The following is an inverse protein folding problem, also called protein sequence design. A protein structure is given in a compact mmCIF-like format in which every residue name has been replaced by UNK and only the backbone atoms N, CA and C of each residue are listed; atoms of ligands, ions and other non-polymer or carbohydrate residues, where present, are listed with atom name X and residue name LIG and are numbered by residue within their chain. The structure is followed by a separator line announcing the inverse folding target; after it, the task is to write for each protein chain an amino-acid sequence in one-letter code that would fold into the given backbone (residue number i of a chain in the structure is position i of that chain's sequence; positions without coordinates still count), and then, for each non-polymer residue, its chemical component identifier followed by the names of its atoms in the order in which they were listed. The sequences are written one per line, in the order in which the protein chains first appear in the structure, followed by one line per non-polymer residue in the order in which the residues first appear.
data_IF_871594831643
#
_entry.id   IF_871594831643
#
_cell.length_a   1.000
_cell.length_b   1.000
_cell.length_c   1.000
_cell.angle_alpha   90.00
_cell.angle_beta   90.00
_cell.angle_gamma   90.00
#
_symmetry.space_group_name_H-M   'P 1'
#
loop_
_entity.id
_entity.type
_entity.pdbx_description
1 polymer ?
#
# COMPACT_ATOMS: atom_id res chain seq x y z
N UNK A 1 -27.10 2.04 12.20
CA UNK A 1 -26.63 3.32 11.37
C UNK A 1 -24.99 3.25 11.67
N UNK A 2 -24.51 3.75 13.13
CA UNK A 2 -23.10 3.74 13.46
C UNK A 2 -22.23 2.03 13.33
N UNK A 3 -22.63 0.75 13.42
CA UNK A 3 -22.15 -0.68 13.45
C UNK A 3 -22.02 -0.22 11.74
N UNK A 4 -22.93 0.00 11.03
CA UNK A 4 -22.72 -0.56 9.34
C UNK A 4 -22.01 0.68 8.89
N UNK A 5 -21.34 2.34 9.31
CA UNK A 5 -20.41 2.66 8.76
C UNK A 5 -18.93 1.66 9.12
N UNK A 6 -18.98 1.41 10.88
CA UNK A 6 -17.88 0.38 10.91
C UNK A 6 -17.56 -0.24 10.11
N UNK A 7 -18.36 -1.13 9.79
CA UNK A 7 -18.51 -2.43 8.63
C UNK A 7 -17.96 -1.78 7.51
N UNK A 8 -18.05 -0.65 7.08
CA UNK A 8 -17.78 -0.02 5.57
C UNK A 8 -16.54 0.51 5.72
N UNK A 9 -16.28 1.01 6.80
CA UNK A 9 -14.41 1.67 7.23
C UNK A 9 -13.67 0.15 7.01
N UNK A 10 -14.13 -0.87 7.61
CA UNK A 10 -12.96 -1.95 7.91
C UNK A 10 -13.30 -2.77 6.64
N UNK A 11 -14.14 -2.78 5.82
CA UNK A 11 -13.98 -3.22 4.62
C UNK A 11 -13.12 -2.50 3.44
N UNK A 12 -13.02 -0.99 3.38
CA UNK A 12 -12.31 -0.11 3.04
C UNK A 12 -11.10 -0.48 3.17
N UNK A 13 -10.56 -0.62 4.29
CA UNK A 13 -9.34 -0.48 4.99
C UNK A 13 -8.78 -2.32 3.91
N UNK A 14 -9.60 -3.14 4.49
CA UNK A 14 -9.18 -4.76 4.14
C UNK A 14 -8.82 -4.82 2.60
N UNK A 15 -9.37 -4.06 1.73
CA UNK A 15 -9.14 -3.75 0.22
C UNK A 15 -8.37 -2.71 0.17
N UNK A 16 -8.30 -2.01 0.92
CA UNK A 16 -6.88 -0.89 0.68
C UNK A 16 -5.62 -1.99 0.77
N UNK A 17 -5.11 -2.60 1.86
CA UNK A 17 -3.89 -2.98 2.24
C UNK A 17 -3.39 -4.03 0.81
N UNK A 18 -5.08 -4.98 0.16
CA UNK A 18 -4.85 -5.76 -0.78
C UNK A 18 -4.72 -4.98 -2.28
N UNK A 19 -5.00 -3.99 -2.21
CA UNK A 19 -4.84 -3.32 -3.43
C UNK A 19 -3.64 -2.46 -3.98
N UNK A 20 -3.17 -2.07 -2.67
CA UNK A 20 -1.49 -1.36 -2.65
C UNK A 20 -0.61 -2.14 -3.35
N UNK A 21 -0.62 -3.63 -2.67
CA UNK A 21 0.33 -4.72 -2.94
C UNK A 21 0.05 -5.00 -4.19
N UNK A 22 -1.31 -5.54 -4.36
CA UNK A 22 -1.71 -5.46 -5.78
C UNK A 22 -1.24 -4.72 -7.00
N UNK A 23 -1.20 -3.77 -6.76
CA UNK A 23 -1.27 -2.65 -7.91
C UNK A 23 -0.05 -1.70 -8.03
N UNK A 24 1.37 -2.59 -7.34
CA UNK A 24 2.86 -2.59 -7.02
C UNK A 24 3.15 -2.92 -8.67
N UNK A 25 4.21 -1.50 -8.82
CA UNK A 25 4.93 -1.28 -9.94
C UNK A 25 5.73 -2.19 -10.57
N UNK A 26 5.27 -2.36 -12.15
CA UNK A 26 6.46 -3.57 -12.15
C UNK A 26 8.08 -2.17 -12.88
N UNK A 27 9.36 -3.26 -12.95
CA UNK A 27 10.60 -2.47 -13.37
C UNK A 27 9.82 -1.97 -14.81
N UNK A 28 11.15 -1.46 -15.48
CA UNK A 28 10.78 -0.51 -17.14
C UNK A 28 9.96 -1.15 -17.93
N UNK A 29 10.62 -2.38 -18.04
CA UNK A 29 10.05 -3.61 -19.00
C UNK A 29 9.36 -4.87 -18.20
N UNK A 30 8.46 -4.89 -18.59
CA UNK A 30 7.35 -6.17 -18.30
C UNK A 30 7.75 -7.72 -18.10
N UNK A 31 9.13 -7.71 -19.17
CA UNK A 31 9.81 -8.97 -19.05
C UNK A 31 10.88 -8.87 -17.64
N UNK A 32 11.31 -7.96 -17.07
CA UNK A 32 11.87 -7.76 -15.92
C UNK A 32 11.20 -7.67 -14.58
N UNK A 33 10.21 -7.89 -14.80
CA UNK A 33 9.12 -8.63 -13.22
C UNK A 33 8.64 -7.63 -12.60
N UNK A 34 8.18 -7.60 -11.41
CA UNK A 34 7.49 -7.00 -10.77
C UNK A 34 8.83 -6.23 -9.36
N UNK A 35 8.81 -5.11 -9.13
CA UNK A 35 9.45 -4.62 -7.71
C UNK A 35 9.11 -5.33 -6.94
N UNK A 36 8.17 -5.95 -6.43
CA UNK A 36 7.86 -6.39 -5.10
C UNK A 36 8.18 -7.97 -5.34
N UNK A 37 8.95 -8.71 -3.74
CA UNK A 37 9.27 -9.79 -4.07
C UNK A 37 7.96 -10.94 -3.57
N UNK A 38 6.99 -10.39 -3.13
CA UNK A 38 5.68 -11.69 -3.02
C UNK A 38 5.04 -11.81 -4.43
N UNK A 39 4.88 -12.74 -4.81
CA UNK A 39 4.46 -13.93 -5.56
C UNK A 39 2.71 -13.16 -6.01
N UNK A 40 2.17 -12.98 -7.27
CA UNK A 40 0.92 -12.32 -7.35
C UNK A 40 0.21 -13.25 -6.90
N UNK A 41 0.32 -14.50 -6.52
CA UNK A 41 -0.74 -15.57 -5.69
C UNK A 41 -0.65 -15.58 -4.24
N UNK A 42 0.34 -15.00 -3.68
CA UNK A 42 0.31 -14.46 -2.34
C UNK A 42 -0.01 -13.34 -1.88
N UNK A 43 -0.63 -12.08 -2.68
CA UNK A 43 -0.55 -11.26 -2.70
C UNK A 43 -2.09 -11.16 -2.04
N UNK A 44 -3.37 -11.60 -2.20
CA UNK A 44 -4.43 -11.56 -1.24
C UNK A 44 -4.10 -12.14 0.22
N UNK A 45 -3.25 -12.94 0.44
CA UNK A 45 -2.80 -13.87 1.61
C UNK A 45 -1.93 -12.71 2.32
N UNK A 46 -1.06 -11.86 1.66
CA UNK A 46 0.37 -11.46 2.19
C UNK A 46 -0.25 -9.72 1.87
N UNK A 47 -1.15 -9.02 1.97
CA UNK A 47 -1.88 -7.53 1.57
C UNK A 47 -2.55 -7.64 2.57
N UNK A 48 -1.98 -7.61 3.92
CA UNK A 48 -2.92 -7.52 5.30
C UNK A 48 -2.24 -6.38 5.77
N UNK A 49 -2.90 -5.30 6.66
CA UNK A 49 -2.38 -4.85 7.36
C UNK A 49 -0.91 -5.05 8.54
N UNK A 50 -0.96 -5.87 8.68
CA UNK A 50 0.37 -6.37 9.65
C UNK A 50 1.51 -6.12 8.46
N UNK A 51 1.85 -6.18 6.87
CA UNK A 51 2.58 -5.88 5.67
C UNK A 51 3.11 -4.54 6.55
N UNK A 52 2.22 -3.67 6.40
CA UNK A 52 2.31 -2.16 6.08
C UNK A 52 2.13 -1.13 7.93
N UNK A 53 2.63 -2.20 8.92
CA UNK A 53 2.67 -1.73 10.16
C UNK A 53 4.23 -1.84 10.62
N UNK A 54 4.91 -3.17 9.79
CA UNK A 54 6.34 -2.88 9.62
C UNK A 54 7.37 -2.59 8.92
N UNK A 55 8.48 -2.24 9.27
CA UNK A 55 9.56 -1.38 8.64
C UNK A 55 10.60 -2.27 7.51
N UNK A 56 9.50 -3.76 7.17
CA UNK A 56 10.47 -4.51 6.65
C UNK A 56 9.53 -4.39 4.95
N UNK A 57 10.12 -3.86 3.97
CA UNK A 57 9.63 -3.28 2.62
C UNK A 57 9.51 -4.50 1.55
N UNK A 58 7.92 -5.23 1.71
CA UNK A 58 8.41 -6.23 0.12
C UNK A 58 8.49 -5.78 -1.39
N UNK A 59 10.00 -5.45 -1.42
CA UNK A 59 10.44 -4.60 -2.43
C UNK A 59 11.93 -5.69 -2.73
N UNK A 60 12.34 -5.48 -4.03
CA UNK A 60 14.26 -6.28 -4.34
C UNK A 60 14.41 -4.62 -4.16
N UNK A 61 14.04 -3.50 -4.28
CA UNK A 61 14.41 -2.14 -4.17
C UNK A 61 14.01 -1.42 -4.22
N UNK A 62 13.82 -0.20 -3.21
CA UNK A 62 13.01 0.82 -3.01
C UNK A 62 13.72 2.02 -2.42
N UNK A 63 13.20 3.21 -2.86
CA UNK A 63 13.29 4.59 -2.04
C UNK A 63 12.53 4.98 -1.12
N UNK A 64 12.89 5.07 -0.39
CA UNK A 64 11.80 5.87 1.09
C UNK A 64 12.77 7.34 1.76
N UNK A 65 11.83 7.47 2.15
CA UNK A 65 11.86 8.83 3.08
C UNK A 65 10.78 9.09 4.29
N UNK A 66 11.42 9.82 5.28
CA UNK A 66 10.48 9.68 6.59
C UNK A 66 9.62 11.11 6.09
N UNK A 67 8.69 11.40 6.15
CA UNK A 67 7.49 12.43 6.46
C UNK A 67 7.63 12.88 7.40
N UNK A 68 7.37 14.48 7.22
CA UNK A 68 7.13 14.90 8.63
C UNK A 68 4.79 14.98 8.81
N UNK A 69 4.40 15.48 9.51
CA UNK A 69 3.42 15.35 9.88
C UNK A 69 2.78 15.74 8.65
N UNK A 70 2.76 16.76 7.91
CA UNK A 70 2.08 17.49 6.99
C UNK A 70 2.28 16.82 5.71
N UNK A 71 3.08 16.38 5.49
CA UNK A 71 3.40 15.05 4.15
C UNK A 71 2.63 13.97 4.13
N UNK A 72 2.83 13.39 5.69
CA UNK A 72 1.90 12.34 5.92
C UNK A 72 0.65 12.74 6.00
N UNK A 73 0.55 13.56 6.31
CA UNK A 73 -1.68 14.55 6.10
C UNK A 73 -1.63 14.10 4.49
N UNK A 74 -0.63 15.02 3.90
CA UNK A 74 -1.02 15.00 2.41
C UNK A 74 -0.74 13.73 1.56
N UNK A 75 -0.18 12.43 1.97
CA UNK A 75 -0.90 11.11 1.48
C UNK A 75 -1.24 10.32 2.39
N UNK A 76 -2.02 10.96 2.94
CA UNK A 76 -4.05 10.36 3.16
C UNK A 76 -4.79 11.20 2.85
N UNK A 77 -4.47 12.39 2.33
CA UNK A 77 -5.51 12.80 1.27
C UNK A 77 -5.43 12.60 -0.22
N UNK A 78 -3.73 12.18 -0.45
CA UNK A 78 -3.91 11.06 -1.73
C UNK A 78 -4.61 9.58 -1.91
N UNK A 79 -4.44 8.64 -0.82
CA UNK A 79 -5.64 7.82 -0.97
C UNK A 79 -6.99 7.75 -0.22
N UNK A 80 -7.36 8.88 0.20
CA UNK A 80 -8.41 9.50 0.77
C UNK A 80 -8.72 10.86 0.31
N UNK A 81 -9.40 11.18 -1.06
CA UNK A 81 -9.97 12.18 -1.06
C UNK A 81 -11.21 12.80 -0.57
N UNK A 82 -10.78 14.00 -0.37
CA UNK A 82 -12.29 14.60 -0.03
C UNK A 82 -13.39 14.67 -1.10
N UNK A 83 -13.00 14.51 -2.36
CA UNK A 83 -14.32 14.31 -3.54
C UNK A 83 -13.80 13.39 -4.35
N UNK A 84 -14.51 12.90 -5.40
CA UNK A 84 -14.21 12.50 -6.68
C UNK A 84 -13.22 13.08 -7.33
N UNK A 85 -11.51 12.37 -7.55
CA UNK A 85 -10.69 13.17 -8.73
C UNK A 85 -11.63 13.33 -10.35
N UNK A 86 -11.43 14.36 -10.68
CA UNK A 86 -11.63 14.75 -11.93
C UNK A 86 -11.26 14.08 -12.69
N UNK A 87 -9.56 14.09 -12.76
CA UNK A 87 -8.65 13.08 -13.68
C UNK A 87 -8.45 11.82 -13.28
N UNK A 88 -8.19 10.69 -14.42
CA UNK A 88 -7.25 9.63 -13.89
C UNK A 88 -6.33 9.10 -13.41
N UNK A 89 -6.05 8.68 -11.92
CA UNK A 89 -4.74 8.23 -11.62
C UNK A 89 -4.03 7.05 -11.76
N UNK A 90 -3.09 6.87 -11.62
CA UNK A 90 -2.50 5.59 -12.26
C UNK A 90 -2.65 4.53 -11.02
N UNK A 91 -2.73 3.66 -11.38
CA UNK A 91 -2.59 2.54 -10.08
C UNK A 91 -4.16 2.33 -9.43
N UNK A 92 -4.55 3.47 -8.95
CA UNK A 92 -5.71 4.39 -7.93
C UNK A 92 -7.22 3.87 -8.89
N UNK A 93 -6.95 4.05 -10.27
CA UNK A 93 -7.82 3.93 -11.54
C UNK A 93 -8.33 2.11 -10.88
N UNK A 94 -7.26 0.86 -10.54
CA UNK A 94 -7.55 0.00 -10.84
C UNK A 94 -7.98 -0.88 -9.65
N UNK A 95 -7.93 0.17 -8.32
CA UNK A 95 -8.18 -0.10 -6.76
C UNK A 95 -9.28 0.03 -6.37
N UNK A 96 -10.13 -1.08 -6.31
CA UNK A 96 -11.34 -1.07 -5.66
C UNK A 96 -11.31 -0.56 -4.49
N UNK A 97 -11.05 -0.20 -3.90
CA UNK A 97 -10.77 0.34 -2.53
C UNK A 97 -11.40 2.15 -2.80
N UNK A 98 -10.98 2.45 -3.74
CA UNK A 98 -10.99 3.73 -4.00
C UNK A 98 -12.52 3.97 -4.50
N UNK A 99 -12.69 2.93 -5.52
CA UNK A 99 -14.40 2.62 -5.91
C UNK A 99 -15.30 2.77 -4.67
N UNK A 100 -15.25 1.88 -3.91
CA UNK A 100 -15.80 1.90 -2.77
C UNK A 100 -15.83 2.65 -1.75
N UNK A 101 -14.62 3.87 -1.56
CA UNK A 101 -14.70 4.46 -1.24
C UNK A 101 -15.67 5.86 -1.27
N UNK A 102 -15.23 6.33 -2.73
CA UNK A 102 -15.82 7.60 -3.26
C UNK A 102 -17.40 7.18 -3.44
N UNK A 103 -18.13 6.10 -3.62
CA UNK A 103 -19.61 5.58 -3.87
C UNK A 103 -19.92 5.90 -1.78
N UNK A 104 -19.34 5.01 -1.18
CA UNK A 104 -19.99 5.73 -0.10
C UNK A 104 -19.60 7.08 0.15
N UNK A 105 -18.62 7.57 0.08
CA UNK A 105 -18.29 9.36 0.28
C UNK A 105 -19.76 10.08 0.35
N UNK A 106 -20.11 9.87 -1.19
CA UNK A 106 -20.93 10.27 -2.26
C UNK A 106 -22.82 10.06 -1.43
N UNK A 107 -22.80 8.93 -0.43
CA UNK A 107 -24.23 8.40 -0.21
C UNK A 107 -24.15 8.92 1.73
N UNK A 108 -23.09 9.21 1.91
CA UNK A 108 -22.89 10.08 3.57
C UNK A 108 -23.14 11.75 3.55
N UNK A 109 -23.81 11.99 4.44
CA UNK A 109 -24.02 13.24 5.58
C UNK A 109 -22.60 14.23 5.41
N UNK A 110 -22.30 15.09 5.20
CA UNK A 110 -21.03 15.39 5.56
C UNK A 110 -20.18 15.33 7.02
N UNK A 111 -21.14 15.58 7.95
CA UNK A 111 -21.00 14.70 9.34
C UNK A 111 -20.32 13.34 9.40
N UNK A 112 -21.41 12.36 8.47
CA UNK A 112 -20.63 11.16 8.64
C UNK A 112 -19.77 10.80 7.63
N UNK A 113 -19.37 11.62 6.44
CA UNK A 113 -18.35 11.76 5.53
C UNK A 113 -16.93 12.56 6.73
N UNK A 114 -16.98 12.83 7.63
CA UNK A 114 -15.81 13.86 8.32
C UNK A 114 -15.57 12.30 9.19
N UNK A 115 -16.93 11.63 9.98
CA UNK A 115 -16.32 10.61 10.97
C UNK A 115 -15.94 9.41 9.88
N UNK A 116 -16.18 9.10 9.03
CA UNK A 116 -15.42 8.09 8.18
C UNK A 116 -14.12 8.27 8.04
N UNK A 117 -13.69 9.75 7.15
CA UNK A 117 -12.40 10.13 7.07
C UNK A 117 -12.10 9.97 8.65
N UNK A 118 -12.11 10.60 9.72
CA UNK A 118 -11.55 10.33 11.06
C UNK A 118 -10.97 8.93 11.13
N UNK A 119 -12.15 7.95 11.22
CA UNK A 119 -12.24 6.55 11.15
C UNK A 119 -10.82 6.12 10.47
N UNK A 120 -10.78 6.11 9.16
CA UNK A 120 -9.66 6.30 8.04
C UNK A 120 -8.47 6.62 8.42
N UNK A 121 -8.20 7.90 8.80
CA UNK A 121 -7.48 8.85 9.22
C UNK A 121 -6.89 7.88 10.43
N UNK A 122 -7.65 7.73 11.68
CA UNK A 122 -6.71 7.18 12.22
C UNK A 122 -5.85 5.67 12.19
N UNK A 123 -6.77 4.56 11.24
CA UNK A 123 -6.12 3.40 10.90
C UNK A 123 -4.54 4.06 10.06
N UNK A 124 -4.65 4.69 9.10
CA UNK A 124 -3.58 5.22 8.28
C UNK A 124 -2.63 6.05 9.30
N UNK A 125 -2.71 6.50 10.13
CA UNK A 125 -1.78 7.02 11.13
C UNK A 125 -1.05 5.78 12.00
N UNK A 126 -1.86 4.40 12.03
CA UNK A 126 -1.18 3.30 12.92
C UNK A 126 -0.51 2.40 12.03
N UNK A 127 -0.07 3.15 10.57
CA UNK A 127 0.43 2.36 9.02
C UNK A 127 1.97 2.80 9.66
N UNK A 128 3.30 2.16 9.40
CA UNK A 128 4.67 2.37 9.54
C UNK A 128 4.91 2.95 8.14
N UNK A 129 3.98 2.56 6.99
CA UNK A 129 4.73 3.42 5.64
C UNK A 129 3.38 2.95 4.43
N UNK A 130 3.61 3.30 3.24
CA UNK A 130 2.32 3.69 2.42
C UNK A 130 3.48 3.92 1.26
N UNK A 131 2.99 3.62 0.18
CA UNK A 131 3.64 3.93 -1.09
C UNK A 131 3.53 5.61 -1.25
N UNK A 132 4.58 6.69 -1.78
CA UNK A 132 4.73 8.10 -1.82
C UNK A 132 4.64 8.25 -3.04
N UNK A 133 2.72 8.31 -2.43
CA UNK A 133 1.73 8.52 -3.75
C UNK A 133 2.15 9.93 -4.49
N UNK A 134 2.43 10.29 -6.26
CA UNK A 134 2.45 11.88 -6.28
C UNK A 134 0.66 12.05 -6.71
N UNK A 135 0.44 13.02 -7.09
CA UNK A 135 -0.60 13.90 -7.33
C UNK A 135 -1.86 12.50 -8.50
N UNK A 136 -1.14 12.38 -9.49
CA UNK A 136 -1.53 11.38 -10.78
C UNK A 136 -0.99 10.11 -10.43
N UNK A 137 -0.44 9.18 -9.45
CA UNK A 137 -0.37 8.38 -9.26
C UNK A 137 -0.26 7.42 -7.68
N UNK A 138 -0.30 6.04 -7.82
CA UNK A 138 -0.40 6.19 -6.29
C UNK A 138 1.14 5.15 -6.09
N UNK A 139 2.24 5.24 -6.89
CA UNK A 139 3.41 4.44 -7.11
C UNK A 139 4.23 5.16 -8.00
N UNK A 140 5.15 5.92 -7.31
CA UNK A 140 6.46 6.17 -8.00
C UNK A 140 7.71 5.93 -8.43
N UNK A 141 8.09 5.43 -9.03
CA UNK A 141 9.74 4.99 -9.18
C UNK A 141 10.71 5.17 -10.18
N UNK A 142 10.57 6.57 -10.29
CA UNK A 142 11.62 7.07 -10.77
C UNK A 142 13.04 7.55 -9.55
N UNK A 143 14.29 7.17 -10.15
CA UNK A 143 15.22 7.71 -9.58
C UNK A 143 15.37 9.30 -9.02
N UNK A 144 15.32 9.24 -7.55
CA UNK A 144 15.47 10.53 -7.01
C UNK A 144 16.68 11.16 -6.44
N UNK A 145 17.39 12.31 -6.73
CA UNK A 145 18.35 13.05 -6.72
C UNK A 145 18.61 13.79 -5.30
N UNK A 146 16.91 13.76 -4.81
CA UNK A 146 17.11 14.78 -3.11
C UNK A 146 17.49 14.33 -2.06
N UNK A 147 18.46 14.82 -1.35
CA UNK A 147 19.42 14.25 -0.18
C UNK A 147 17.91 14.07 1.06
N UNK A 148 16.60 14.01 0.70
CA UNK A 148 15.93 13.41 1.42
C UNK A 148 15.29 11.82 1.47
N UNK A 149 15.79 11.58 0.75
CA UNK A 149 15.89 9.94 0.01
C UNK A 149 16.81 9.13 0.27
N UNK A 150 16.32 7.62 1.18
CA UNK A 150 17.73 6.91 0.91
C UNK A 150 17.15 5.57 0.83
N UNK A 151 18.33 4.74 0.37
CA UNK A 151 17.88 3.48 -1.18
C UNK A 151 18.06 2.29 -0.06
N UNK A 152 16.86 1.17 -0.36
CA UNK A 152 17.32 -0.36 0.11
C UNK A 152 17.56 -0.87 -1.42
N UNK A 153 18.78 -1.93 -1.75
CA UNK A 153 19.27 -2.28 -0.46
C UNK A 153 20.41 -1.23 -0.29
N UNK A 154 21.14 -0.96 0.62
CA UNK A 154 22.19 0.33 1.29
C UNK A 154 23.13 0.27 0.32
N UNK A 155 23.66 1.86 -0.16
CA UNK A 155 24.96 1.47 -1.49
C UNK A 155 24.38 1.08 -2.95
N UNK A 156 22.90 0.95 -2.91
CA UNK A 156 22.38 1.09 -4.41
C UNK A 156 21.36 2.00 -4.82
N UNK A 157 22.22 3.11 -5.78
CA UNK A 157 20.68 4.06 -5.89
C UNK A 157 20.17 3.58 -7.55
N UNK A 158 19.35 2.62 -7.12
CA UNK A 158 18.80 2.38 -8.15
C UNK A 158 17.07 2.85 -7.89
N UNK A 159 16.25 3.13 -9.09
CA UNK A 159 15.02 3.21 -8.85
C UNK A 159 14.64 2.33 -8.44
N UNK A 160 13.36 2.11 -7.71
CA UNK A 160 12.52 1.46 -7.20
C UNK A 160 11.31 2.25 -6.70
N UNK A 161 10.04 1.65 -5.99
CA UNK A 161 9.21 2.41 -5.82
C UNK A 161 9.70 2.91 -4.41
N UNK A 162 8.74 4.46 -4.17
CA UNK A 162 8.77 5.24 -3.49
C UNK A 162 7.72 5.01 -2.29
N UNK A 163 8.62 5.16 -1.46
CA UNK A 163 7.87 4.83 0.49
C UNK A 163 8.21 5.89 1.23
N UNK A 164 6.85 6.37 1.20
CA UNK A 164 6.40 7.30 3.03
C UNK A 164 6.21 7.11 4.01
N UNK A 165 7.03 6.99 4.85
CA UNK A 165 7.01 6.22 6.49
C UNK A 165 6.73 7.34 7.33
N UNK A 166 5.67 6.96 7.87
CA UNK A 166 5.01 7.67 9.01
C UNK A 166 5.80 8.38 9.89
N UNK A 167 5.88 9.70 10.19
CA UNK A 167 6.56 10.48 11.53
C UNK A 167 6.33 9.70 12.72
N UNK A 168 5.34 9.01 12.75
CA UNK A 168 4.68 8.43 14.29
C UNK A 168 6.20 7.42 14.62
N UNK A 169 6.69 6.62 13.35
CA UNK A 169 7.21 5.25 13.55
C UNK A 169 8.54 5.21 14.50
N UNK A 170 9.10 6.43 14.77
CA UNK A 170 10.54 6.45 14.66
C UNK A 170 10.29 6.10 17.09
N UNK A 171 8.64 6.86 17.49
CA UNK A 171 8.86 6.32 18.58
C UNK A 171 8.40 4.76 19.14
N UNK A 172 7.90 4.28 17.65
CA UNK A 172 7.33 2.57 18.27
C UNK A 172 8.12 1.93 17.83
N UNK A 173 9.01 2.10 17.27
CA UNK A 173 9.85 1.20 16.02
C UNK A 173 11.58 1.65 16.63
N UNK A 174 12.70 0.39 17.06
CA UNK A 174 13.41 0.41 17.21
C UNK A 174 14.93 0.01 16.13
N UNK A 175 14.37 -0.43 15.30
CA UNK A 175 14.94 -1.15 13.77
C UNK A 175 15.08 0.35 12.92
N UNK A 176 16.00 0.32 11.99
CA UNK A 176 15.53 0.81 10.48
C UNK A 176 14.86 0.21 9.59
N UNK A 177 14.49 0.99 8.15
CA UNK A 177 14.09 -0.07 7.65
C UNK A 177 14.66 -1.16 6.61
N UNK A 178 14.44 -1.82 6.33
CA UNK A 178 14.81 -2.47 5.58
C UNK A 178 14.39 -3.84 4.51
N UNK A 179 14.97 -4.39 3.54
CA UNK A 179 14.04 -5.38 2.87
C UNK A 179 13.56 -6.24 3.09
N UNK A 180 12.04 -6.73 3.58
CA UNK A 180 11.56 -7.99 3.36
C UNK A 180 12.13 -9.47 2.92
N UNK A 181 12.96 -10.06 3.26
CA UNK A 181 13.39 -11.74 2.52
C UNK A 181 11.81 -11.59 1.59
N UNK A 182 11.97 -12.45 0.33
CA UNK A 182 10.86 -13.39 -0.21
C UNK A 182 10.62 -14.60 0.78
N UNK A 183 9.45 -14.84 0.31
CA UNK A 183 8.30 -15.82 0.94
C UNK A 183 8.90 -17.42 0.08
N UNK A 184 8.89 -18.15 1.27
CA UNK A 184 8.93 -19.45 0.94
C UNK A 184 8.39 -19.85 0.12
N UNK A 185 8.75 -20.35 -1.16
CA UNK A 185 7.74 -20.96 -2.78
C UNK A 185 7.36 -22.24 -2.34
N UNK A 186 7.60 -22.79 -1.21
CA UNK A 186 7.45 -24.55 -0.79
C UNK A 186 5.94 -24.23 -0.69
N UNK A 187 5.26 -23.62 -0.18
CA UNK A 187 3.86 -22.96 0.37
C UNK A 187 3.00 -23.12 -1.37
N UNK A 188 3.66 -22.98 -2.08
CA UNK A 188 2.83 -23.21 -4.01
C UNK A 188 2.83 -24.20 -4.40
N UNK A 189 3.70 -25.01 -3.76
CA UNK A 189 4.14 -26.58 -4.60
C UNK A 189 2.99 -27.11 -4.05
N UNK A 190 2.82 -27.26 -2.31
CA UNK A 190 2.04 -27.53 -1.54
C UNK A 190 0.25 -27.43 -2.14
N UNK A 191 0.10 -27.07 -2.42
CA UNK A 191 -1.46 -25.94 -2.93
C UNK A 191 -1.65 -26.61 -4.30
N UNK A 192 -0.31 -26.90 -5.00
CA UNK A 192 -0.79 -26.72 -6.82
C UNK A 192 -0.78 -28.66 -6.76
N UNK A 193 0.05 -29.17 -6.03
CA UNK A 193 -0.38 -30.68 -5.94
C UNK A 193 -1.54 -30.91 -5.27
N UNK A 194 -1.67 -30.45 -4.11
CA UNK A 194 -3.52 -30.87 -3.91
C UNK A 194 -4.69 -30.67 -4.76
N UNK A 195 -4.42 -29.77 -5.31
CA UNK A 195 -5.29 -28.96 -6.33
C UNK A 195 -5.22 -29.87 -7.63
N UNK A 196 -4.66 -30.40 -7.90
CA UNK A 196 -4.49 -31.66 -9.19
C UNK A 196 -4.79 -32.93 -8.63
N UNK A 197 -4.87 -32.83 -7.40
CA UNK A 197 -5.16 -34.45 -6.73
C UNK A 197 -6.74 -34.63 -6.83
N UNK A 198 -7.22 -33.33 -6.57
CA UNK A 198 -9.02 -33.10 -6.63
C UNK A 198 -9.55 -32.96 -7.82
N UNK A 199 -8.68 -32.53 -9.02
CA UNK A 199 -9.42 -32.73 -10.48
C UNK A 199 -9.22 -34.25 -10.68
N UNK A 200 -8.60 -34.87 -10.62
CA UNK A 200 -8.47 -36.63 -10.86
C UNK A 200 -9.93 -37.56 -10.38
N UNK A 201 -10.70 -37.00 -9.54
CA UNK A 201 -11.60 -37.79 -8.67
C UNK A 201 -13.07 -37.78 -9.24
#
# INVERSE_FOLDING_TARGET
MENDLSTAVRKILEQLFYDILAESPNRRHATQGAWTNIPTALREQQGVEALYMELQFPFTHCQYTLCDEVRWLDQFNRFFPTTNPTAPRQNFKKAKYLEKYINLLGNLTPQNQNRMRGALKLKFDSLAWVPHAGSDHMWETKKTHEGRWQHLPLNEERQGPHIAINPNVRQRHLWPPALRPAPAIEQLREEEEEESSDEEL
#
